data_IF_381282385292
#
_entry.id   IF_381282385292
#
_cell.length_a   1.000
_cell.length_b   1.000
_cell.length_c   1.000
_cell.angle_alpha   90.00
_cell.angle_beta   90.00
_cell.angle_gamma   90.00
#
_symmetry.space_group_name_H-M   'P 1'
#
loop_
_entity.id
_entity.type
_entity.pdbx_description
1 polymer ?
#
# COMPACT_ATOMS: atom_id res chain seq x y z
N UNK A 1 12.37 -14.64 4.09
CA UNK A 1 11.07 -15.01 4.30
C UNK A 1 9.89 -15.55 3.85
N UNK A 2 9.54 -15.68 2.41
CA UNK A 2 8.85 -16.16 1.24
C UNK A 2 9.32 -17.57 1.50
N UNK A 3 10.61 -17.85 1.22
CA UNK A 3 10.36 -19.58 1.17
C UNK A 3 10.16 -20.26 2.51
N UNK A 4 10.56 -19.42 3.42
CA UNK A 4 9.86 -19.82 4.58
C UNK A 4 8.83 -20.19 5.04
N UNK A 5 8.02 -19.26 4.38
CA UNK A 5 6.26 -19.31 4.72
C UNK A 5 5.77 -20.36 3.81
N UNK A 6 6.09 -20.22 2.84
CA UNK A 6 5.87 -21.43 1.83
C UNK A 6 6.89 -23.02 2.09
N UNK A 7 7.59 -23.00 2.34
CA UNK A 7 7.82 -24.35 3.36
C UNK A 7 7.39 -24.81 4.26
N UNK A 8 6.76 -23.52 5.35
CA UNK A 8 6.15 -24.41 6.52
C UNK A 8 4.40 -24.47 6.30
N UNK A 9 3.86 -23.79 5.18
CA UNK A 9 2.47 -23.46 5.55
C UNK A 9 2.22 -24.21 4.14
N UNK A 10 3.10 -24.81 2.86
CA UNK A 10 2.73 -25.67 1.63
C UNK A 10 2.06 -24.61 0.63
N UNK A 11 1.82 -22.97 1.18
CA UNK A 11 1.66 -22.04 0.13
C UNK A 11 2.04 -21.94 -1.33
N UNK A 12 1.43 -21.84 -2.40
CA UNK A 12 2.45 -21.12 -3.35
C UNK A 12 2.05 -19.75 -3.74
N UNK A 13 2.78 -19.40 -4.21
CA UNK A 13 2.82 -17.62 -4.95
C UNK A 13 2.95 -16.47 -3.51
N UNK A 14 3.50 -16.89 -2.66
CA UNK A 14 3.88 -16.15 -1.43
C UNK A 14 4.55 -15.09 -1.84
N UNK A 15 5.47 -15.10 -2.73
CA UNK A 15 6.25 -13.94 -3.22
C UNK A 15 5.20 -13.24 -3.81
N UNK A 16 4.36 -13.62 -5.14
CA UNK A 16 3.91 -12.83 -5.36
C UNK A 16 2.45 -12.09 -4.50
N UNK A 17 2.00 -12.73 -4.06
CA UNK A 17 1.26 -12.06 -2.43
C UNK A 17 1.86 -11.00 -2.23
N UNK A 18 3.29 -11.19 -1.87
CA UNK A 18 4.28 -9.96 -1.28
C UNK A 18 4.11 -8.80 -1.73
N UNK A 19 4.50 -8.94 -3.41
CA UNK A 19 4.46 -8.54 -4.21
C UNK A 19 3.31 -7.41 -4.27
N UNK A 20 2.45 -8.03 -4.14
CA UNK A 20 0.69 -7.46 -4.56
C UNK A 20 0.99 -6.15 -3.22
N UNK A 21 1.29 -6.79 -1.82
CA UNK A 21 1.06 -5.98 -0.90
C UNK A 21 1.76 -4.82 -0.79
N UNK A 22 3.57 -5.14 -1.18
CA UNK A 22 4.25 -4.03 -1.36
C UNK A 22 3.88 -3.01 -2.76
N UNK A 23 3.37 -3.21 -3.40
CA UNK A 23 2.36 -2.46 -4.68
C UNK A 23 1.25 -1.84 -3.79
N UNK A 24 0.76 -2.39 -3.37
CA UNK A 24 -0.31 -1.48 -2.84
C UNK A 24 -0.26 -0.41 -1.76
N UNK A 25 0.81 -0.68 -0.60
CA UNK A 25 1.57 -0.02 0.28
C UNK A 25 2.20 1.26 -0.37
N UNK A 26 3.25 0.92 -1.43
CA UNK A 26 3.85 1.86 -1.93
C UNK A 26 2.94 2.71 -2.58
N UNK A 27 2.00 2.68 -3.27
CA UNK A 27 0.76 3.10 -3.81
C UNK A 27 0.10 4.26 -2.64
N UNK A 28 -0.12 4.05 -2.19
CA UNK A 28 -1.21 4.33 -0.98
C UNK A 28 -0.79 4.70 0.15
N UNK A 29 0.65 4.74 0.33
CA UNK A 29 1.75 5.13 1.62
C UNK A 29 1.45 4.43 2.76
N UNK A 30 0.78 3.23 2.94
CA UNK A 30 1.02 2.72 3.99
C UNK A 30 2.03 2.53 5.06
N UNK A 31 2.59 3.45 5.78
CA UNK A 31 3.33 3.50 7.21
C UNK A 31 3.57 2.54 7.58
N UNK A 32 2.16 1.63 8.13
CA UNK A 32 2.45 0.94 9.24
C UNK A 32 1.59 -0.60 8.80
N UNK A 33 2.32 -0.93 7.72
CA UNK A 33 2.59 -1.92 7.15
C UNK A 33 3.97 -2.52 8.07
N UNK A 34 3.62 -3.29 8.92
CA UNK A 34 4.18 -4.56 10.06
C UNK A 34 4.13 -5.86 9.68
N UNK A 35 4.78 -7.27 9.73
CA UNK A 35 4.59 -8.29 9.66
C UNK A 35 3.22 -8.69 10.48
N UNK A 36 2.70 -8.26 11.87
CA UNK A 36 1.78 -8.35 12.42
C UNK A 36 0.42 -7.67 11.37
N UNK A 37 0.70 -6.87 10.39
CA UNK A 37 -0.98 -6.55 9.68
C UNK A 37 -0.37 -7.63 8.23
N UNK A 38 0.23 -8.73 8.55
CA UNK A 38 -0.06 -9.41 7.30
C UNK A 38 -0.38 -10.92 7.48
N UNK A 39 -1.04 -11.68 7.45
CA UNK A 39 -1.76 -13.25 7.78
C UNK A 39 -2.11 -13.83 6.42
N UNK A 40 -2.01 -15.45 6.81
CA UNK A 40 -2.58 -16.42 5.97
C UNK A 40 -3.57 -17.02 6.50
N UNK A 41 -4.81 -17.75 6.29
CA UNK A 41 -5.49 -18.10 6.79
C UNK A 41 -5.34 -19.66 6.72
N UNK A 42 -5.84 -20.34 7.83
CA UNK A 42 -6.14 -21.65 7.72
C UNK A 42 -7.29 -22.21 8.38
N UNK A 43 -7.71 -23.63 7.99
CA UNK A 43 -8.75 -24.23 8.61
C UNK A 43 -8.08 -25.36 9.78
N UNK A 44 -8.68 -26.23 10.14
CA UNK A 44 -8.96 -27.65 11.41
C UNK A 44 -8.28 -28.53 10.46
N UNK A 45 -7.82 -28.70 9.54
CA UNK A 45 -7.04 -29.60 8.73
C UNK A 45 -5.70 -29.13 8.64
N UNK A 46 -5.11 -27.99 8.41
CA UNK A 46 -3.94 -27.60 8.89
C UNK A 46 -3.45 -26.97 7.20
N UNK A 47 -4.90 -26.76 6.55
CA UNK A 47 -4.24 -26.32 4.90
C UNK A 47 -4.11 -25.01 5.08
N UNK A 48 -3.37 -24.18 4.42
CA UNK A 48 -3.03 -22.85 4.36
C UNK A 48 -3.81 -21.99 2.90
N UNK A 49 -4.23 -20.88 3.06
CA UNK A 49 -4.58 -19.68 2.22
C UNK A 49 -3.83 -18.51 2.36
N UNK A 50 -3.66 -18.10 1.51
CA UNK A 50 -3.57 -16.39 1.54
C UNK A 50 -4.49 -15.83 1.72
N UNK A 51 -4.57 -14.49 3.02
CA UNK A 51 -5.01 -13.87 3.47
C UNK A 51 -5.59 -12.23 2.21
N UNK A 52 -6.94 -11.97 2.25
CA UNK A 52 -6.46 -10.66 1.57
C UNK A 52 -6.20 -9.59 2.23
N UNK A 53 -5.83 -8.28 1.79
CA UNK A 53 -4.69 -7.55 2.52
C UNK A 53 -5.56 -6.62 3.27
N UNK A 54 -5.25 -6.79 4.28
CA UNK A 54 -6.40 -5.96 5.22
C UNK A 54 -5.67 -4.54 6.25
N UNK A 55 -6.24 -3.89 6.75
CA UNK A 55 -5.77 -2.71 7.96
C UNK A 55 -4.83 -1.49 7.12
N UNK A 56 -5.77 -0.91 6.32
CA UNK A 56 -4.88 0.50 5.56
C UNK A 56 -4.87 1.61 6.14
N UNK A 57 -5.65 1.33 7.11
CA UNK A 57 -5.75 2.38 7.84
C UNK A 57 -4.98 3.53 8.08
N UNK A 58 -3.96 3.54 8.25
CA UNK A 58 -2.42 4.08 7.99
C UNK A 58 -1.88 4.29 7.11
N UNK A 59 -2.62 4.14 5.92
CA UNK A 59 -2.32 4.81 4.34
C UNK A 59 -2.69 6.21 4.10
N UNK A 60 -2.42 6.72 3.09
CA UNK A 60 -2.66 8.17 2.54
C UNK A 60 -2.40 9.28 3.48
N UNK A 61 -0.85 9.29 3.98
CA UNK A 61 -0.87 9.91 5.68
C UNK A 61 -1.70 10.39 6.90
N UNK A 62 -2.93 9.61 6.72
CA UNK A 62 -3.99 9.88 7.40
C UNK A 62 -3.91 10.38 8.52
N UNK A 63 -2.91 10.74 9.92
CA UNK A 63 -2.64 11.21 10.63
C UNK A 63 -1.90 12.14 10.13
N UNK A 64 -3.01 13.55 10.22
CA UNK A 64 -3.04 14.92 10.23
C UNK A 64 -2.91 15.28 10.48
N UNK A 65 -2.72 15.08 11.82
CA UNK A 65 -2.70 16.00 13.68
C UNK A 65 -1.63 15.71 14.20
N UNK A 66 -0.87 15.35 13.74
CA UNK A 66 0.55 15.01 14.75
C UNK A 66 1.62 14.93 13.30
N UNK A 67 1.35 13.65 13.17
CA UNK A 67 2.92 13.57 11.74
C UNK A 67 2.56 14.22 10.38
N UNK A 68 1.61 14.38 9.39
CA UNK A 68 1.20 15.33 8.73
C UNK A 68 0.21 16.31 8.88
N UNK A 69 0.84 17.47 9.62
CA UNK A 69 -0.13 18.45 9.69
C UNK A 69 -0.63 19.09 8.38
N UNK A 70 -1.78 19.77 8.00
CA UNK A 70 -2.81 20.73 7.21
C UNK A 70 -1.80 21.64 6.43
N UNK A 71 -1.49 22.47 7.42
CA UNK A 71 -0.77 23.43 7.27
C UNK A 71 1.40 23.47 6.77
N UNK A 72 1.35 21.84 5.84
CA UNK A 72 2.27 21.20 5.07
C UNK A 72 2.29 20.73 3.99
N UNK A 73 2.88 21.39 2.65
CA UNK A 73 2.33 21.03 1.45
C UNK A 73 2.74 19.38 1.25
N UNK A 74 1.66 19.01 1.16
CA UNK A 74 1.56 16.92 1.23
C UNK A 74 2.82 16.48 0.22
N UNK A 75 3.07 16.99 -0.82
CA UNK A 75 3.86 16.48 -1.74
C UNK A 75 5.51 16.68 -1.29
N UNK A 76 5.80 17.74 -0.10
CA UNK A 76 7.24 17.50 0.49
C UNK A 76 7.18 17.01 1.65
N UNK A 77 6.19 15.95 1.91
CA UNK A 77 6.37 14.80 2.94
C UNK A 77 5.91 13.37 2.50
N UNK A 78 5.49 13.70 0.89
CA UNK A 78 5.40 12.35 0.59
C UNK A 78 7.56 11.37 0.26
N UNK A 79 7.52 12.01 0.38
CA UNK A 79 9.34 11.43 0.39
C UNK A 79 9.79 11.16 1.96
N UNK A 80 9.19 11.80 3.08
CA UNK A 80 9.59 11.50 4.01
C UNK A 80 8.67 10.75 5.30
N UNK A 81 7.67 9.51 4.45
CA UNK A 81 6.90 8.55 4.89
C UNK A 81 7.70 7.25 4.60
N UNK A 82 7.81 6.53 5.69
CA UNK A 82 8.20 5.42 5.91
C UNK A 82 7.94 3.92 5.74
N UNK A 83 8.48 3.10 4.83
CA UNK A 83 7.95 1.59 4.91
C UNK A 83 8.22 1.17 6.38
N UNK A 84 7.23 -0.18 6.38
CA UNK A 84 7.53 -0.53 8.16
C UNK A 84 7.99 -2.44 7.95
N UNK A 85 8.05 -2.56 6.56
CA UNK A 85 7.78 -4.08 6.39
C UNK A 85 9.40 -4.36 5.90
N UNK A 86 9.81 -4.60 5.69
CA UNK A 86 11.42 -5.09 5.45
C UNK A 86 12.32 -4.26 5.61
N UNK A 87 12.35 -2.82 4.99
CA UNK A 87 13.54 -1.82 5.10
C UNK A 87 12.29 -0.24 4.83
N UNK A 88 12.85 0.87 5.47
CA UNK A 88 12.68 1.94 5.70
C UNK A 88 11.65 2.50 4.26
N UNK A 89 11.97 2.24 3.25
CA UNK A 89 11.69 2.45 1.41
C UNK A 89 10.62 2.04 0.59
N UNK A 90 9.68 2.32 0.48
CA UNK A 90 8.85 1.98 -0.20
C UNK A 90 9.04 1.58 -1.52
N UNK A 91 10.04 2.21 -1.94
CA UNK A 91 10.62 1.98 -3.39
C UNK A 91 11.67 0.72 -3.52
N UNK A 92 12.71 0.97 -2.49
CA UNK A 92 13.37 -0.38 -2.46
C UNK A 92 12.88 -1.49 -2.37
N UNK A 93 11.38 -1.78 -1.03
CA UNK A 93 11.32 -2.85 -1.63
C UNK A 93 10.64 -3.23 -1.88
N UNK A 94 9.61 -2.61 -3.06
CA UNK A 94 8.68 -2.71 -3.73
C UNK A 94 9.87 -3.30 -5.50
N UNK A 95 10.92 -2.78 -5.50
CA UNK A 95 11.68 -2.49 -6.68
C UNK A 95 12.40 -4.12 -6.85
N UNK A 96 12.37 -4.06 -5.40
CA UNK A 96 13.35 -5.78 -5.08
C UNK A 96 12.15 -6.90 -4.85
N UNK A 97 10.86 -6.56 -4.97
CA UNK A 97 9.97 -7.62 -5.24
C UNK A 97 9.65 -7.59 -6.29
N UNK A 98 9.63 -6.39 -7.27
CA UNK A 98 9.28 -7.01 -8.74
C UNK A 98 10.64 -7.13 -9.43
N UNK A 99 11.69 -7.17 -9.32
CA UNK A 99 12.78 -7.86 -9.12
C UNK A 99 12.79 -9.31 -9.18
N UNK A 100 11.93 -10.23 -8.42
CA UNK A 100 11.91 -11.70 -8.07
C UNK A 100 10.64 -12.00 -8.38
N UNK A 101 9.83 -11.31 -8.62
CA UNK A 101 8.38 -11.64 -8.64
C UNK A 101 7.53 -11.01 -10.00
N UNK A 102 8.12 -9.98 -10.81
CA UNK A 102 7.88 -9.57 -11.22
C UNK A 102 6.46 -8.02 -11.18
N UNK A 103 5.62 -7.60 -11.91
CA UNK A 103 4.84 -6.77 -11.42
C UNK A 103 3.45 -7.22 -11.69
N UNK A 104 3.02 -7.80 -10.26
CA UNK A 104 1.98 -8.92 -10.59
C UNK A 104 0.21 -7.77 -10.04
N UNK A 105 0.58 -6.80 -10.30
CA UNK A 105 -0.80 -5.48 -9.32
C UNK A 105 -0.59 -4.01 -10.66
N UNK A 106 -1.28 -4.20 -11.12
CA UNK A 106 -1.73 -3.02 -12.28
C UNK A 106 -3.17 -1.75 -11.59
N UNK A 107 -2.73 -0.68 -12.11
CA UNK A 107 -4.41 -0.27 -11.46
C UNK A 107 -4.41 1.14 -12.80
N UNK A 108 -5.73 1.03 -12.90
CA UNK A 108 -6.66 1.29 -14.11
C UNK A 108 -7.63 2.89 -13.64
N UNK A 109 -7.03 3.64 -12.43
CA UNK A 109 -8.36 5.08 -12.51
C UNK A 109 -7.84 6.03 -12.90
N UNK A 110 -8.76 6.57 -13.16
CA UNK A 110 -8.79 8.13 -13.48
C UNK A 110 -8.86 8.83 -12.41
N UNK A 111 -8.62 10.08 -12.89
CA UNK A 111 -8.65 11.37 -12.14
C UNK A 111 -9.86 11.76 -11.65
N UNK A 112 -11.15 11.38 -12.17
CA UNK A 112 -12.48 11.82 -12.22
C UNK A 112 -12.83 10.26 -10.95
N UNK A 113 -12.66 9.28 -11.13
CA UNK A 113 -12.78 8.34 -9.92
C UNK A 113 -12.44 8.44 -8.91
N UNK A 114 -11.17 9.10 -8.89
CA UNK A 114 -10.13 9.60 -7.01
C UNK A 114 -11.76 10.55 -6.71
N UNK A 115 -12.03 11.80 -7.82
CA UNK A 115 -12.65 12.61 -6.98
C UNK A 115 -14.29 12.19 -6.83
N UNK A 116 -14.93 11.32 -7.15
CA UNK A 116 -16.36 10.54 -7.42
C UNK A 116 -15.66 9.49 -5.62
N UNK A 117 -14.99 9.69 -5.45
CA UNK A 117 -15.06 8.37 -4.33
C UNK A 117 -14.33 9.10 -2.98
N UNK A 118 -13.52 10.38 -3.34
CA UNK A 118 -13.23 11.42 -2.20
C UNK A 118 -14.47 11.78 -1.40
N UNK A 119 -15.04 12.29 -2.43
CA UNK A 119 -16.38 13.16 -2.65
C UNK A 119 -17.27 12.43 -1.46
N UNK A 120 -17.67 11.29 -1.45
CA UNK A 120 -18.18 10.45 -0.82
C UNK A 120 -18.18 10.63 0.53
N UNK A 121 -16.65 10.52 1.11
CA UNK A 121 -16.77 10.76 2.02
C UNK A 121 -16.61 11.81 3.28
N UNK A 122 -17.93 11.65 3.76
CA UNK A 122 -18.93 12.65 4.47
C UNK A 122 -18.46 13.78 5.59
N UNK A 123 -16.75 12.99 6.28
CA UNK A 123 -16.97 13.45 7.36
C UNK A 123 -15.76 14.13 7.30
N UNK A 124 -14.94 14.17 5.91
CA UNK A 124 -14.21 14.76 6.14
C UNK A 124 -14.00 16.58 5.18
N UNK A 125 -12.83 17.63 5.63
CA UNK A 125 -12.94 18.77 5.11
C UNK A 125 -12.53 18.56 3.42
N UNK A 126 -12.83 19.64 3.00
CA UNK A 126 -12.63 19.63 1.86
C UNK A 126 -11.24 19.87 1.10
N UNK A 127 -9.98 20.30 2.64
CA UNK A 127 -8.78 20.37 2.68
C UNK A 127 -7.98 19.12 2.79
N UNK A 128 -8.95 17.83 3.55
CA UNK A 128 -8.48 16.45 3.62
C UNK A 128 -9.03 15.93 2.20
N UNK A 129 -10.08 15.73 1.61
CA UNK A 129 -10.26 15.36 0.45
C UNK A 129 -9.37 16.13 -0.95
N UNK A 130 -9.02 17.45 -1.04
CA UNK A 130 -7.88 17.81 -1.79
C UNK A 130 -6.72 17.13 -1.49
N UNK A 131 -6.29 17.10 -0.13
CA UNK A 131 -4.97 16.62 -0.34
C UNK A 131 -4.48 14.73 -0.33
N UNK A 132 -6.03 14.21 0.05
CA UNK A 132 -6.04 12.48 -0.82
C UNK A 132 -5.73 12.65 -2.02
N UNK A 133 -6.73 13.72 -2.75
CA UNK A 133 -6.57 13.86 -4.34
C UNK A 133 -4.92 14.04 -4.99
N UNK A 134 -4.71 14.80 -4.63
CA UNK A 134 -3.09 15.14 -4.48
C UNK A 134 -1.97 14.06 -4.44
N UNK A 135 -1.90 13.35 -3.01
CA UNK A 135 -1.06 12.79 -2.72
C UNK A 135 -1.19 11.51 -3.92
N UNK A 136 -3.06 11.15 -4.56
CA UNK A 136 -2.84 9.68 -5.25
C UNK A 136 -2.53 10.24 -6.66
N UNK A 137 -2.55 11.58 -6.94
CA UNK A 137 -2.28 12.08 -8.32
C UNK A 137 -0.34 11.53 -8.97
N UNK A 138 0.36 12.02 -7.51
CA UNK A 138 1.78 12.21 -7.30
C UNK A 138 1.98 10.71 -7.31
N UNK A 139 1.30 9.75 -6.66
CA UNK A 139 2.20 8.42 -6.53
C UNK A 139 1.98 7.67 -7.87
N UNK A 140 0.52 7.97 -8.28
CA UNK A 140 0.44 7.68 -9.85
C UNK A 140 1.35 8.03 -10.70
N UNK A 141 2.37 9.42 -10.70
CA UNK A 141 3.00 10.07 -11.21
C UNK A 141 4.32 9.70 -11.18
N UNK A 142 4.54 8.59 -9.91
CA UNK A 142 6.06 8.06 -9.55
C UNK A 142 5.58 6.88 -10.06
N UNK A 143 4.52 6.20 -9.96
CA UNK A 143 4.53 4.63 -10.37
C UNK A 143 3.73 4.57 -11.71
N UNK A 144 3.89 5.30 -12.64
CA UNK A 144 3.26 5.23 -13.92
C UNK A 144 3.08 3.92 -14.70
N UNK A 145 4.11 3.30 -14.55
CA UNK A 145 4.28 2.24 -15.26
C UNK A 145 3.59 0.72 -14.57
N UNK A 146 2.97 1.27 -13.28
CA UNK A 146 2.11 0.08 -12.71
C UNK A 146 0.48 0.33 -13.23
N UNK A 147 0.53 1.89 -13.81
CA UNK A 147 -1.23 1.47 -14.67
C UNK A 147 -1.15 1.31 -16.40
N UNK A 148 -2.62 0.64 -16.34
CA UNK A 148 -2.92 -0.25 -17.72
C UNK A 148 -4.44 0.38 -18.27
#
# INVERSE_FOLDING_TARGET
LVEQVERVTGLKDFGIYMNKVLTIDAMFLNEDRHTHNLAVLTNDKGDFKLSPIFDNGAGLMSDSTIEYPLTIEVINKISAVKSKTICDSFYEQLKASEKLYGNNLFFNYEHKQIKEIVDIADNYSIEIKQRVIDLLLETKRRYNYLFK
#
